data_IF_056985321155
#
_entry.id   IF_056985321155
#
_cell.length_a   1.000
_cell.length_b   1.000
_cell.length_c   1.000
_cell.angle_alpha   90.00
_cell.angle_beta   90.00
_cell.angle_gamma   90.00
#
_symmetry.space_group_name_H-M   'P 1'
#
loop_
_entity.id
_entity.type
_entity.pdbx_description
1 polymer ?
#
# COMPACT_ATOMS: atom_id res chain seq x y z
N UNK A 1 -41.93 19.66 13.19
CA UNK A 1 -41.57 19.56 11.29
C UNK A 1 -39.94 18.89 12.00
N UNK A 2 -40.01 17.59 12.54
CA UNK A 2 -38.82 17.04 12.57
C UNK A 2 -38.09 16.84 11.25
N UNK A 3 -37.16 17.35 10.83
CA UNK A 3 -36.82 17.20 9.17
C UNK A 3 -35.55 16.02 10.02
N UNK A 4 -36.07 14.72 8.90
CA UNK A 4 -35.23 13.82 8.97
C UNK A 4 -33.56 13.84 8.70
N UNK A 5 -33.18 15.07 8.15
CA UNK A 5 -32.36 15.74 8.23
C UNK A 5 -31.13 15.53 9.63
N UNK A 6 -31.39 15.69 10.63
CA UNK A 6 -30.82 15.81 11.89
C UNK A 6 -30.57 14.30 12.57
N UNK A 7 -31.35 13.26 12.35
CA UNK A 7 -31.13 12.00 13.10
C UNK A 7 -30.81 11.05 12.29
N UNK A 8 -29.32 10.91 12.07
CA UNK A 8 -28.61 9.89 11.00
C UNK A 8 -28.95 8.12 11.30
N UNK A 9 -29.50 7.84 12.48
CA UNK A 9 -30.44 6.69 13.11
C UNK A 9 -31.59 6.46 12.20
N UNK A 10 -32.56 7.50 11.86
CA UNK A 10 -33.82 7.23 10.79
C UNK A 10 -33.12 7.08 9.78
N UNK A 11 -32.55 7.42 8.93
CA UNK A 11 -31.68 6.52 7.43
C UNK A 11 -31.04 5.75 7.62
N UNK A 12 -30.82 4.51 8.58
CA UNK A 12 -30.05 3.26 8.48
C UNK A 12 -30.57 2.44 7.15
N UNK A 13 -31.98 2.32 7.26
CA UNK A 13 -32.35 1.63 5.74
C UNK A 13 -31.92 2.45 4.76
N UNK A 14 -31.88 3.34 4.21
CA UNK A 14 -31.29 4.03 3.25
C UNK A 14 -29.44 3.86 2.78
N UNK A 15 -28.99 3.59 4.17
CA UNK A 15 -27.73 3.23 4.18
C UNK A 15 -27.64 1.86 3.62
N UNK A 16 -28.21 0.88 4.22
CA UNK A 16 -27.97 -0.62 4.15
C UNK A 16 -28.88 -0.75 2.45
N UNK A 17 -30.05 0.17 1.90
CA UNK A 17 -30.32 -0.29 1.17
C UNK A 17 -29.39 0.49 -0.76
N UNK A 18 -28.19 1.57 -0.13
CA UNK A 18 -27.00 1.84 -0.71
C UNK A 18 -26.14 0.46 -0.92
N UNK A 19 -25.92 -0.02 0.42
CA UNK A 19 -24.83 -1.22 0.38
C UNK A 19 -25.62 -2.06 -0.67
N UNK A 20 -26.53 -2.85 -0.45
CA UNK A 20 -27.39 -3.78 -1.51
C UNK A 20 -27.46 -3.37 -2.83
N UNK A 21 -27.58 -2.38 -3.13
CA UNK A 21 -27.66 -1.63 -4.47
C UNK A 21 -26.44 -1.30 -4.98
N UNK A 22 -25.21 -1.28 -4.43
CA UNK A 22 -23.59 -1.14 -4.84
C UNK A 22 -23.26 -2.73 -5.09
N UNK A 23 -23.38 -3.34 -4.33
CA UNK A 23 -23.42 -5.00 -4.09
C UNK A 23 -23.96 -5.76 -5.34
N UNK A 24 -25.70 -5.60 -5.81
CA UNK A 24 -26.19 -5.89 -6.80
C UNK A 24 -25.58 -5.49 -8.20
N UNK A 25 -24.72 -4.24 -8.39
CA UNK A 25 -24.14 -3.70 -9.39
C UNK A 25 -22.68 -4.49 -9.84
N UNK A 26 -22.19 -4.57 -8.39
CA UNK A 26 -20.93 -5.67 -8.66
C UNK A 26 -21.28 -6.79 -9.13
N UNK A 27 -21.94 -8.18 -8.58
CA UNK A 27 -22.78 -9.09 -8.79
C UNK A 27 -23.10 -9.09 -10.32
N UNK A 28 -23.92 -8.41 -10.84
CA UNK A 28 -24.59 -8.03 -12.41
C UNK A 28 -23.23 -7.76 -13.13
N UNK A 29 -21.90 -7.38 -12.64
CA UNK A 29 -20.86 -6.82 -13.83
C UNK A 29 -19.93 -8.09 -13.31
N UNK A 30 -19.97 -9.26 -12.43
CA UNK A 30 -19.44 -9.77 -12.38
C UNK A 30 -17.95 -9.33 -11.18
N UNK A 31 -17.50 -9.01 -11.18
CA UNK A 31 -16.87 -7.74 -10.14
C UNK A 31 -16.88 -8.62 -8.45
N UNK A 32 -15.85 -9.38 -7.93
CA UNK A 32 -15.73 -10.04 -6.92
C UNK A 32 -15.20 -8.78 -5.74
N UNK A 33 -16.20 -7.96 -5.19
CA UNK A 33 -16.07 -7.32 -4.26
C UNK A 33 -17.07 -7.15 -2.90
N UNK A 34 -16.52 -6.82 -1.98
CA UNK A 34 -17.27 -6.75 -0.82
C UNK A 34 -17.79 -5.32 -0.40
N UNK A 35 -19.21 -4.95 -0.32
CA UNK A 35 -19.90 -3.30 -0.17
C UNK A 35 -19.39 -2.96 1.46
N UNK A 36 -19.34 -2.57 1.98
CA UNK A 36 -19.52 -2.19 3.75
C UNK A 36 -19.56 -0.67 3.84
N UNK A 37 -20.78 -0.31 4.82
CA UNK A 37 -20.71 0.93 5.44
C UNK A 37 -19.50 1.02 6.10
N UNK A 38 -19.02 2.17 6.45
CA UNK A 38 -18.09 2.82 6.82
C UNK A 38 -18.85 3.64 8.36
N UNK A 39 -17.75 3.92 9.11
CA UNK A 39 -18.55 4.83 10.29
C UNK A 39 -19.08 6.12 10.04
N UNK A 40 -18.94 7.07 8.97
CA UNK A 40 -19.68 8.05 8.22
C UNK A 40 -20.73 7.76 7.98
N UNK A 41 -21.86 7.96 7.58
CA UNK A 41 -23.12 7.91 6.86
C UNK A 41 -23.11 8.59 5.64
N UNK A 42 -22.86 7.52 4.36
CA UNK A 42 -23.40 7.46 2.82
C UNK A 42 -21.96 7.62 2.67
N UNK A 43 -21.05 6.77 3.23
CA UNK A 43 -19.61 6.35 3.05
C UNK A 43 -19.96 5.02 2.69
N UNK A 44 -19.36 4.40 1.59
CA UNK A 44 -18.96 3.12 1.53
C UNK A 44 -17.96 2.53 1.20
N UNK A 45 -17.17 1.28 1.68
CA UNK A 45 -16.41 0.76 1.19
C UNK A 45 -16.18 -0.79 0.42
N UNK A 46 -15.59 -0.26 -0.63
CA UNK A 46 -15.54 -1.77 -1.56
C UNK A 46 -14.36 -2.25 -1.54
N UNK A 47 -14.42 -3.77 -0.66
CA UNK A 47 -13.14 -4.51 -0.97
C UNK A 47 -12.80 -5.26 -1.92
N UNK A 48 -12.22 -5.16 -2.59
CA UNK A 48 -11.77 -6.42 -3.51
C UNK A 48 -11.15 -7.18 -3.55
N UNK A 49 -11.35 -8.82 -3.46
CA UNK A 49 -11.02 -9.73 -3.52
C UNK A 49 -10.15 -10.07 -4.54
N UNK A 50 -8.90 -10.07 -4.13
CA UNK A 50 -7.56 -10.39 -5.13
C UNK A 50 -7.97 -12.21 -5.62
N UNK A 51 -7.73 -12.05 -6.90
CA UNK A 51 -7.75 -13.73 -7.40
C UNK A 51 -6.80 -14.48 -7.20
N UNK A 52 -5.64 -13.38 -7.79
CA UNK A 52 -3.98 -13.92 -7.50
C UNK A 52 -3.49 -13.11 -6.84
N UNK A 53 -1.93 -13.05 -6.51
CA UNK A 53 -1.33 -12.76 -5.32
C UNK A 53 0.44 -12.69 -5.99
N UNK A 54 -0.25 -11.17 -7.31
CA UNK A 54 1.18 -10.84 -8.17
C UNK A 54 2.17 -10.48 -7.14
N UNK A 55 3.79 -10.33 -7.13
CA UNK A 55 4.83 -9.75 -6.86
C UNK A 55 4.53 -8.56 -6.98
N UNK A 56 4.35 -7.62 -5.64
CA UNK A 56 4.61 -6.08 -5.81
C UNK A 56 6.06 -5.69 -4.94
N UNK A 57 6.66 -4.66 -5.70
CA UNK A 57 8.05 -4.24 -5.62
C UNK A 57 7.99 -2.70 -4.89
N UNK A 58 8.43 -3.02 -3.38
CA UNK A 58 8.10 -2.16 -2.79
C UNK A 58 9.46 -1.21 -2.58
N UNK A 59 8.97 0.48 -3.47
CA UNK A 59 10.66 1.23 -3.94
C UNK A 59 10.64 2.06 -2.63
N UNK A 60 11.72 1.99 -2.26
CA UNK A 60 12.13 2.68 -0.70
C UNK A 60 13.15 3.86 -1.19
N UNK A 61 13.39 5.27 -1.03
CA UNK A 61 14.52 5.50 -1.02
C UNK A 61 15.01 6.32 0.66
N UNK A 62 16.15 5.85 0.79
CA UNK A 62 16.60 6.24 2.27
C UNK A 62 18.04 6.91 2.30
N UNK A 63 18.23 7.63 2.95
CA UNK A 63 19.40 8.62 3.50
C UNK A 63 19.51 8.46 5.02
N UNK A 64 19.74 7.86 5.55
CA UNK A 64 21.08 7.90 7.22
C UNK A 64 19.87 7.82 8.53
N UNK A 65 18.34 7.25 7.45
CA UNK A 65 17.27 7.10 8.29
C UNK A 65 17.02 5.80 8.69
N UNK A 66 17.98 5.44 9.15
CA UNK A 66 17.81 3.45 9.21
C UNK A 66 16.75 2.64 10.08
N UNK A 67 16.66 3.84 11.58
CA UNK A 67 15.89 3.78 12.10
C UNK A 67 14.34 3.38 11.70
N UNK A 68 13.85 4.42 10.83
CA UNK A 68 12.69 4.72 10.43
C UNK A 68 12.98 3.70 9.09
N UNK A 69 13.82 3.43 8.34
CA UNK A 69 13.66 2.49 7.33
C UNK A 69 13.56 1.13 7.99
N UNK A 70 13.87 0.70 9.09
CA UNK A 70 13.72 -0.66 10.11
C UNK A 70 12.42 -0.42 10.48
N UNK A 71 11.22 0.32 10.86
CA UNK A 71 10.42 0.59 11.11
C UNK A 71 9.12 0.59 10.03
N UNK A 72 9.69 0.96 9.06
CA UNK A 72 8.47 0.98 7.64
C UNK A 72 8.96 -0.68 7.22
N UNK A 73 9.77 -1.46 7.12
CA UNK A 73 10.14 -2.64 6.42
C UNK A 73 9.27 -3.60 7.73
N UNK A 74 9.75 -3.44 8.71
CA UNK A 74 9.12 -4.68 9.68
C UNK A 74 7.71 -4.09 9.84
N UNK A 75 6.94 -3.17 10.00
CA UNK A 75 6.04 -3.01 9.75
C UNK A 75 4.79 -3.56 8.83
N UNK A 76 5.32 -3.68 7.75
CA UNK A 76 5.23 -4.48 6.42
C UNK A 76 5.49 -6.05 6.71
N UNK A 77 6.00 -6.27 7.18
CA UNK A 77 6.45 -7.48 7.39
C UNK A 77 5.92 -8.64 8.46
N UNK A 78 5.92 -8.00 9.72
CA UNK A 78 4.80 -8.46 11.21
C UNK A 78 3.48 -7.77 11.10
N UNK A 79 3.29 -6.81 10.85
CA UNK A 79 1.43 -6.72 10.42
C UNK A 79 0.64 -7.15 9.02
N UNK A 80 1.59 -6.64 7.83
CA UNK A 80 0.84 -6.70 6.99
C UNK A 80 0.49 -8.45 6.60
N UNK A 81 -0.49 -8.60 5.80
CA UNK A 81 -1.62 -10.16 5.90
C UNK A 81 -0.39 -9.96 4.29
N UNK A 82 -0.35 -9.35 3.50
CA UNK A 82 0.12 -9.65 2.24
C UNK A 82 2.06 -9.86 2.03
N UNK A 83 2.25 -11.31 1.59
CA UNK A 83 3.62 -11.38 1.84
C UNK A 83 3.83 -11.83 0.10
N UNK A 84 3.73 -11.72 -0.61
CA UNK A 84 4.63 -11.41 -2.11
C UNK A 84 4.75 -10.24 -2.20
N UNK A 85 6.21 -10.17 -1.46
CA UNK A 85 6.86 -8.99 -1.88
C UNK A 85 8.33 -8.97 -1.90
N UNK A 86 8.60 -7.78 -2.74
CA UNK A 86 10.43 -7.47 -2.46
C UNK A 86 10.84 -6.15 -2.55
N UNK A 87 11.41 -5.46 -1.88
CA UNK A 87 12.08 -4.20 -1.51
C UNK A 87 12.96 -3.46 -1.94
N UNK A 88 12.90 -2.76 -2.78
CA UNK A 88 14.29 -2.20 -3.42
C UNK A 88 14.54 -0.91 -2.60
N UNK A 89 15.47 -0.78 -1.40
CA UNK A 89 15.82 0.44 -0.93
C UNK A 89 17.25 1.38 -1.75
N UNK A 90 16.69 2.03 -1.78
CA UNK A 90 17.54 3.13 -2.67
C UNK A 90 18.42 4.05 -1.64
N UNK A 91 19.86 4.12 -1.57
CA UNK A 91 20.75 4.43 -0.88
C UNK A 91 21.10 5.84 -1.76
N UNK A 92 20.89 6.63 -0.76
CA UNK A 92 21.22 8.00 -1.30
C UNK A 92 22.02 9.35 -0.58
N UNK A 93 23.26 8.59 -0.87
CA UNK A 93 24.53 9.36 -0.29
C UNK A 93 24.90 9.75 0.89
N UNK A 94 23.94 8.78 1.61
CA UNK A 94 24.23 8.81 3.35
C UNK A 94 25.64 8.96 3.54
N UNK A 95 26.06 9.60 4.84
CA UNK A 95 27.11 9.72 5.16
C UNK A 95 27.54 9.18 6.84
N UNK A 96 26.43 8.14 7.38
CA UNK A 96 27.59 7.49 8.32
C UNK A 96 27.31 5.98 8.18
N UNK A 97 28.65 5.79 8.54
CA UNK A 97 28.86 4.03 8.78
C UNK A 97 28.12 3.21 9.06
N UNK A 98 27.43 3.64 9.82
CA UNK A 98 26.12 2.52 10.59
C UNK A 98 25.31 2.54 9.66
N UNK A 99 24.68 3.11 8.81
CA UNK A 99 23.84 3.21 7.59
C UNK A 99 24.30 1.91 6.50
N UNK A 100 25.76 2.18 6.38
CA UNK A 100 26.13 0.51 5.50
C UNK A 100 26.41 -0.76 6.38
N UNK A 101 26.44 -0.28 7.46
CA UNK A 101 26.11 -2.09 8.53
C UNK A 101 25.32 -2.34 8.41
N UNK A 102 24.04 -1.37 8.90
CA UNK A 102 22.88 -1.73 8.56
C UNK A 102 21.99 -2.40 7.53
N UNK A 103 22.42 -1.87 6.31
CA UNK A 103 22.02 -2.27 4.72
C UNK A 103 23.01 -3.66 4.39
N UNK A 104 24.00 -4.19 5.31
CA UNK A 104 24.13 -5.16 4.81
C UNK A 104 23.81 -5.92 5.84
N UNK A 105 23.55 -6.01 7.18
CA UNK A 105 22.54 -7.05 8.11
C UNK A 105 21.29 -7.38 7.37
N UNK A 106 20.67 -5.71 7.07
CA UNK A 106 19.40 -6.07 6.20
C UNK A 106 18.89 -7.21 5.21
N UNK A 107 19.53 -6.96 4.04
CA UNK A 107 20.01 -7.93 3.37
C UNK A 107 20.56 -9.59 3.71
N UNK A 108 21.17 -9.65 4.65
CA UNK A 108 21.31 -11.12 5.25
C UNK A 108 20.55 -11.49 5.64
N UNK A 109 19.33 -10.72 6.64
CA UNK A 109 18.42 -11.17 7.65
C UNK A 109 16.94 -11.33 6.56
N UNK A 110 16.82 -10.44 5.58
CA UNK A 110 15.81 -10.32 4.71
C UNK A 110 16.25 -10.45 3.25
N UNK A 111 15.94 -11.53 2.93
CA UNK A 111 16.07 -12.52 1.47
C UNK A 111 15.37 -11.23 0.52
N UNK A 112 14.43 -10.87 0.86
CA UNK A 112 13.64 -10.04 0.21
C UNK A 112 14.14 -8.55 0.02
N UNK A 113 14.69 -8.47 0.28
CA UNK A 113 15.66 -6.76 0.41
C UNK A 113 16.72 -6.72 -0.20
N UNK A 114 16.74 -5.95 -1.71
CA UNK A 114 17.74 -5.50 -2.29
C UNK A 114 18.15 -3.89 -1.99
N UNK A 115 19.29 -3.76 -1.74
CA UNK A 115 19.42 -2.27 -1.70
C UNK A 115 20.93 -1.98 -2.96
N UNK A 116 19.91 -0.48 -3.28
CA UNK A 116 21.05 -0.26 -5.16
C UNK A 116 21.00 1.41 -4.56
N UNK A 117 22.62 2.05 -5.32
CA UNK A 117 23.12 3.11 -4.73
C UNK A 117 22.54 3.99 -5.99
N UNK A 118 21.80 5.21 -5.80
CA UNK A 118 21.81 6.44 -6.51
C UNK A 118 22.85 7.47 -5.83
N UNK A 119 23.94 7.53 -6.59
CA UNK A 119 24.95 8.65 -6.36
C UNK A 119 25.19 10.35 -6.87
N UNK A 120 23.88 10.38 -7.52
CA UNK A 120 23.27 11.45 -8.00
C UNK A 120 23.09 12.26 -6.79
N UNK A 121 22.57 14.11 -7.21
CA UNK A 121 21.54 14.73 -6.37
C UNK A 121 20.80 14.08 -5.98
N UNK A 122 19.66 14.16 -4.66
CA UNK A 122 18.21 13.70 -4.64
C UNK A 122 17.12 14.57 -5.48
N UNK A 123 16.56 13.72 -6.27
CA UNK A 123 15.45 13.97 -7.20
C UNK A 123 14.66 12.80 -6.87
N UNK A 124 13.33 13.35 -6.51
CA UNK A 124 12.33 11.85 -5.81
C UNK A 124 11.82 11.63 -7.43
N UNK A 125 11.77 11.89 -8.39
CA UNK A 125 11.09 11.06 -9.46
C UNK A 125 11.87 10.06 -9.87
N UNK A 126 13.45 11.03 -10.09
CA UNK A 126 14.42 10.16 -10.60
C UNK A 126 15.04 9.29 -9.69
N UNK A 127 14.82 8.99 -8.38
CA UNK A 127 15.94 8.56 -7.58
C UNK A 127 14.30 7.02 -7.85
N UNK A 128 13.04 7.25 -8.05
CA UNK A 128 12.14 6.21 -7.87
C UNK A 128 12.43 5.31 -9.04
N UNK A 129 12.67 6.33 -10.42
CA UNK A 129 12.45 5.37 -11.83
C UNK A 129 13.73 4.91 -11.71
N UNK A 130 14.74 5.21 -11.09
CA UNK A 130 16.16 4.31 -10.95
C UNK A 130 15.52 2.98 -10.26
N UNK A 131 15.29 2.86 -8.68
CA UNK A 131 14.68 1.66 -8.46
C UNK A 131 13.51 1.07 -8.99
N UNK A 132 12.90 1.71 -10.21
CA UNK A 132 12.23 0.65 -10.48
C UNK A 132 13.13 -0.01 -11.26
N UNK A 133 13.94 0.47 -12.27
CA UNK A 133 14.63 -0.45 -12.89
C UNK A 133 15.48 -1.49 -12.49
N UNK A 134 15.13 -2.31 -10.70
CA UNK A 134 14.85 -3.61 -10.05
C UNK A 134 14.51 -4.21 -9.86
N UNK A 135 13.40 -3.45 -10.23
CA UNK A 135 12.29 -4.28 -9.95
C UNK A 135 11.75 -5.25 -10.44
N UNK A 136 11.03 -6.42 -9.85
CA UNK A 136 10.58 -7.42 -10.61
C UNK A 136 9.30 -8.10 -10.65
N UNK A 137 8.34 -6.95 -9.55
CA UNK A 137 7.00 -7.21 -9.24
C UNK A 137 6.35 -6.53 -10.47
N UNK A 138 5.16 -7.42 -10.75
CA UNK A 138 4.22 -6.60 -11.19
C UNK A 138 3.43 -5.38 -10.83
N UNK A 139 3.59 -4.53 -9.71
CA UNK A 139 3.09 -3.86 -8.97
C UNK A 139 4.14 -3.46 -8.38
N UNK A 140 4.07 -1.99 -8.54
CA UNK A 140 5.09 -1.60 -7.43
C UNK A 140 4.62 -0.36 -6.68
N UNK A 141 4.95 -0.24 -5.08
CA UNK A 141 4.43 0.29 -4.52
C UNK A 141 5.53 1.41 -4.07
N UNK A 142 5.39 2.81 -4.16
CA UNK A 142 6.40 3.70 -3.79
C UNK A 142 6.05 3.83 -2.14
N UNK A 143 6.80 4.10 -1.51
CA UNK A 143 7.26 3.99 -0.13
C UNK A 143 7.72 5.16 0.71
N UNK A 144 7.50 5.66 1.41
CA UNK A 144 8.59 6.53 2.32
C UNK A 144 8.98 6.08 3.32
N UNK A 145 10.41 6.03 3.67
CA UNK A 145 11.62 5.41 4.48
C UNK A 145 10.60 5.58 5.88
N UNK A 146 9.44 6.75 6.24
CA UNK A 146 9.06 7.41 7.73
C UNK A 146 7.65 6.52 7.59
N UNK A 147 7.20 5.49 6.91
CA UNK A 147 5.77 5.16 6.52
C UNK A 147 5.62 3.67 7.77
N UNK A 148 4.97 3.84 8.19
CA UNK A 148 4.38 2.70 9.24
C UNK A 148 3.09 2.37 8.52
N UNK A 149 2.78 1.36 8.23
CA UNK A 149 1.37 0.38 8.16
C UNK A 149 0.64 0.26 9.23
N UNK A 150 -0.87 0.63 9.41
CA UNK A 150 -1.64 0.59 10.77
C UNK A 150 -2.80 -0.53 10.36
N UNK A 151 -2.98 -0.80 9.08
CA UNK A 151 -4.18 -1.80 8.72
C UNK A 151 -3.42 -2.77 8.06
N UNK A 152 -3.65 -4.33 8.45
CA UNK A 152 -3.04 -4.98 7.60
C UNK A 152 -3.15 -5.33 6.79
N UNK A 153 -4.19 -4.91 6.09
CA UNK A 153 -4.51 -5.49 4.88
C UNK A 153 -4.61 -4.48 3.49
N UNK A 154 -3.77 -3.69 3.88
CA UNK A 154 -3.68 -2.10 3.37
C UNK A 154 -2.78 -2.05 1.64
N UNK A 155 -2.05 -3.11 1.50
CA UNK A 155 -1.55 -3.70 0.14
C UNK A 155 -2.54 -4.32 -0.37
N UNK A 156 -3.05 -4.80 -0.16
CA UNK A 156 -4.37 -6.06 -0.73
C UNK A 156 -5.46 -4.50 -1.02
N UNK A 157 -5.65 -3.69 -0.15
CA UNK A 157 -6.70 -2.64 -0.45
C UNK A 157 -6.48 -1.83 -1.61
N UNK A 158 -5.05 -1.64 -1.63
CA UNK A 158 -4.13 -0.90 -3.18
C UNK A 158 -4.42 -1.67 -4.17
N UNK A 159 -3.95 -3.07 -4.25
CA UNK A 159 -3.72 -3.92 -5.02
C UNK A 159 -5.20 -4.34 -5.74
N UNK A 160 -6.16 -4.54 -4.95
CA UNK A 160 -7.41 -4.85 -5.50
C UNK A 160 -8.34 -3.84 -6.26
N UNK A 161 -8.23 -2.21 -6.36
CA UNK A 161 -8.12 -1.61 -7.26
C UNK A 161 -7.15 -1.19 -8.04
N UNK A 162 -5.60 -1.25 -7.65
CA UNK A 162 -5.06 -1.44 -8.96
C UNK A 162 -4.76 -2.44 -9.79
N UNK A 163 -5.49 -3.60 -9.80
CA UNK A 163 -5.40 -4.69 -10.77
C UNK A 163 -6.86 -4.64 -11.56
N UNK A 164 -7.33 -3.67 -11.65
CA UNK A 164 -8.66 -3.42 -12.26
C UNK A 164 -7.43 -3.01 -13.51
N UNK A 165 -8.23 -3.32 -14.69
CA UNK A 165 -8.14 -2.49 -16.35
C UNK A 165 -8.40 -1.16 -16.53
N UNK A 166 -9.04 -0.81 -15.71
CA UNK A 166 -9.22 0.92 -15.92
C UNK A 166 -8.53 1.67 -14.62
N UNK A 167 -8.03 1.00 -14.03
CA UNK A 167 -6.91 1.71 -13.04
C UNK A 167 -5.43 1.68 -13.31
N UNK A 168 -4.78 2.93 -13.48
CA UNK A 168 -2.91 2.83 -13.68
C UNK A 168 -2.64 3.58 -11.93
N UNK A 169 -3.14 4.02 -11.24
CA UNK A 169 -2.43 4.36 -10.38
C UNK A 169 -3.42 4.40 -8.88
N UNK A 170 -3.22 3.76 -8.10
CA UNK A 170 -4.07 4.42 -6.43
C UNK A 170 -3.08 4.84 -5.68
N UNK A 171 -3.69 5.69 -4.45
CA UNK A 171 -3.05 6.58 -3.18
C UNK A 171 -4.18 7.31 -2.65
#
# INVERSE_FOLDING_TARGET
KDSTAENPESKRYAFEAGIRAIQAHYDRCGIDAEVSAEQLNGIYRSKYRLKEQPLVSVIIPNKDHTEDLDKCIRSIEEKGTYKNIEYIVIENNSQKKETFAYYEKLQAENPKVKVVFWEREFNYSAINNYGVGFAKGEYLLFLNNDTEIINPDCIEELLGYCMRDDVGIVG
#
